data_IF_636535181946
#
_entry.id   IF_636535181946
#
_cell.length_a   1.000
_cell.length_b   1.000
_cell.length_c   1.000
_cell.angle_alpha   90.00
_cell.angle_beta   90.00
_cell.angle_gamma   90.00
#
_symmetry.space_group_name_H-M   'P 1'
#
loop_
_entity.id
_entity.type
_entity.pdbx_description
1 polymer ?
#
# COMPACT_ATOMS: atom_id res chain seq x y z
N UNK A 1 15.37 12.01 3.34
CA UNK A 1 14.32 11.86 3.38
C UNK A 1 14.10 10.55 3.26
N UNK A 2 13.48 10.08 4.55
CA UNK A 2 13.39 8.43 4.42
C UNK A 2 11.99 7.92 3.96
N UNK A 3 11.60 6.68 4.13
CA UNK A 3 10.08 6.42 3.39
C UNK A 3 9.29 6.64 4.04
N UNK A 4 8.98 6.56 5.37
CA UNK A 4 8.00 6.84 5.87
C UNK A 4 7.62 8.32 5.61
N UNK A 5 8.41 9.51 5.72
CA UNK A 5 8.25 10.89 4.90
C UNK A 5 7.65 11.15 3.60
N UNK A 6 8.45 10.32 3.06
CA UNK A 6 7.96 10.31 1.99
C UNK A 6 7.00 9.97 1.12
N UNK A 7 6.57 8.81 1.84
CA UNK A 7 5.19 8.44 1.65
C UNK A 7 4.27 9.12 2.09
N UNK A 8 4.50 9.91 3.58
CA UNK A 8 3.57 11.09 3.98
C UNK A 8 3.39 11.97 3.14
N UNK A 9 4.00 12.33 2.63
CA UNK A 9 4.21 13.81 1.42
C UNK A 9 3.02 13.15 0.45
N UNK A 10 3.49 12.00 -0.69
CA UNK A 10 3.32 11.46 -1.07
C UNK A 10 1.33 11.26 -1.00
N UNK A 11 1.15 11.02 -0.22
CA UNK A 11 0.13 10.34 0.94
C UNK A 11 -1.04 11.98 0.58
N UNK A 12 -0.82 12.82 1.53
CA UNK A 12 -1.23 14.35 1.21
C UNK A 12 -1.19 14.34 -0.55
N UNK A 13 -0.78 14.39 -1.25
CA UNK A 13 -0.63 14.72 -2.48
C UNK A 13 -1.49 13.54 -3.58
N UNK A 14 -2.14 12.91 -3.32
CA UNK A 14 -2.62 11.74 -3.76
C UNK A 14 -3.98 11.93 -2.81
N UNK A 15 -4.09 12.17 -2.21
CA UNK A 15 -5.10 12.60 -0.46
C UNK A 15 -5.42 11.02 -0.33
N UNK A 16 -4.43 10.54 0.18
CA UNK A 16 -4.94 9.00 1.24
C UNK A 16 -4.40 9.51 2.59
N UNK A 17 -5.12 8.66 3.60
CA UNK A 17 -4.95 9.06 4.72
C UNK A 17 -3.57 8.22 5.21
N UNK A 18 -2.65 8.95 5.57
CA UNK A 18 -1.20 7.74 5.87
C UNK A 18 -1.64 7.10 7.39
N UNK A 19 -1.11 5.93 7.68
CA UNK A 19 -0.79 5.44 8.76
C UNK A 19 0.50 4.50 8.34
N UNK A 20 1.20 4.49 9.60
CA UNK A 20 2.75 3.64 9.84
C UNK A 20 2.77 2.86 11.21
N UNK A 21 2.55 1.43 11.12
CA UNK A 21 2.40 0.72 12.23
C UNK A 21 3.08 -0.85 12.15
N UNK A 22 2.24 -1.59 12.74
CA UNK A 22 2.69 -2.74 12.75
C UNK A 22 1.23 -3.55 12.17
N UNK A 23 0.81 -4.69 11.51
CA UNK A 23 -0.08 -5.28 11.51
C UNK A 23 -1.11 -5.84 12.66
N UNK A 24 -0.62 -6.11 13.71
CA UNK A 24 -1.98 -5.45 15.06
C UNK A 24 -2.14 -4.45 15.34
N UNK A 25 -1.58 -2.89 15.21
CA UNK A 25 -1.97 -1.79 15.54
C UNK A 25 -2.84 -0.96 14.73
N UNK A 26 -3.08 -2.00 13.20
CA UNK A 26 -4.27 -1.35 12.27
C UNK A 26 -5.21 -0.91 13.13
N UNK A 27 -5.36 0.94 13.15
CA UNK A 27 -6.08 1.56 14.23
C UNK A 27 -7.12 2.05 13.13
N UNK A 28 -7.08 1.75 12.02
CA UNK A 28 -8.20 2.14 10.99
C UNK A 28 -9.86 1.98 11.13
N UNK A 29 -9.79 1.24 12.41
CA UNK A 29 -11.37 0.79 12.91
C UNK A 29 -11.61 2.41 13.24
N UNK A 30 -11.34 2.74 14.02
CA UNK A 30 -12.00 4.23 14.71
C UNK A 30 -11.80 5.56 13.17
N UNK A 31 -11.34 5.30 12.43
CA UNK A 31 -11.32 6.65 11.17
C UNK A 31 -11.34 5.77 9.97
N UNK A 32 -12.12 4.74 9.52
CA UNK A 32 -12.83 4.17 8.63
C UNK A 32 -13.83 4.82 8.18
N UNK A 33 -13.79 5.36 6.88
CA UNK A 33 -15.26 6.30 6.80
C UNK A 33 -15.14 5.55 4.94
N UNK A 34 -16.11 5.66 4.24
CA UNK A 34 -16.66 5.17 2.97
C UNK A 34 -15.91 5.54 1.74
N UNK A 35 -15.50 7.21 2.12
CA UNK A 35 -15.23 7.99 0.94
C UNK A 35 -13.87 7.70 1.05
N UNK A 36 -12.66 7.11 2.19
CA UNK A 36 -11.82 7.65 2.39
C UNK A 36 -10.63 6.49 1.85
N UNK A 37 -9.69 6.35 1.05
CA UNK A 37 -8.39 5.69 0.76
C UNK A 37 -7.17 6.24 1.70
N UNK A 38 -6.98 4.80 2.30
CA UNK A 38 -5.83 4.61 3.53
C UNK A 38 -4.81 4.00 3.13
N UNK A 39 -3.33 4.59 3.23
CA UNK A 39 -2.18 3.96 2.90
C UNK A 39 -1.85 3.45 4.17
N UNK A 40 -1.64 1.73 3.94
CA UNK A 40 -0.85 1.32 5.64
C UNK A 40 0.25 0.81 5.31
N UNK A 41 1.89 1.57 5.72
CA UNK A 41 3.22 0.97 5.71
C UNK A 41 2.98 0.01 6.89
N UNK A 42 3.77 -0.64 6.45
CA UNK A 42 3.83 -2.01 7.73
C UNK A 42 4.84 -2.00 8.58
N UNK A 43 5.40 -2.13 9.63
CA UNK A 43 6.75 -2.45 10.51
C UNK A 43 6.49 -3.49 10.54
N UNK A 44 8.01 -4.17 11.11
CA UNK A 44 9.10 -3.77 10.43
C UNK A 44 9.25 -3.81 8.78
N UNK A 45 10.32 -2.63 8.34
CA UNK A 45 10.42 -2.62 7.04
C UNK A 45 12.16 -3.37 7.03
N UNK A 46 12.19 -4.71 6.79
CA UNK A 46 13.62 -4.94 6.58
C UNK A 46 14.75 -4.00 6.30
N UNK A 47 16.13 -4.22 6.71
CA UNK A 47 16.97 -3.68 5.50
C UNK A 47 18.18 -4.87 5.57
N UNK A 48 18.95 -4.61 4.70
CA UNK A 48 19.74 -6.05 4.24
C UNK A 48 20.84 -4.80 3.66
N UNK A 49 22.03 -4.86 3.99
CA UNK A 49 23.07 -4.93 3.29
C UNK A 49 23.96 -4.83 1.94
N UNK A 50 24.25 -4.52 1.21
CA UNK A 50 24.79 -5.00 0.00
C UNK A 50 26.44 -4.63 -0.01
N UNK A 51 26.91 -5.84 0.15
CA UNK A 51 28.64 -5.68 0.77
C UNK A 51 29.12 -6.29 -0.25
N UNK A 52 30.40 -5.57 -0.86
CA UNK A 52 31.46 -5.65 -1.73
C UNK A 52 32.14 -6.82 -0.84
N UNK A 53 33.29 -7.75 -2.03
CA UNK A 53 34.35 -8.58 -1.58
C UNK A 53 35.16 -8.39 -0.23
N UNK A 54 35.41 -7.10 0.27
CA UNK A 54 36.29 -6.77 1.46
C UNK A 54 34.87 -6.33 2.80
N UNK A 55 33.97 -6.51 2.73
CA UNK A 55 32.65 -6.33 3.82
C UNK A 55 32.73 -5.15 3.41
N UNK A 56 33.14 -4.41 2.51
CA UNK A 56 32.08 -2.71 2.96
C UNK A 56 30.94 -2.38 2.16
N UNK A 57 29.97 -1.98 2.46
CA UNK A 57 28.95 -1.30 2.47
C UNK A 57 28.58 -0.96 0.92
N UNK A 58 27.68 -1.52 -0.11
CA UNK A 58 27.56 -0.75 -1.67
C UNK A 58 26.61 -0.07 -1.37
N UNK A 59 25.67 -0.55 -1.00
CA UNK A 59 24.37 -0.07 -0.71
C UNK A 59 23.17 -0.87 0.38
N UNK A 60 22.43 -0.01 0.27
CA UNK A 60 20.93 -0.70 1.21
C UNK A 60 20.12 -1.28 0.77
N UNK A 61 19.36 -2.54 0.65
CA UNK A 61 18.06 -3.34 0.13
C UNK A 61 17.11 -3.17 1.08
N UNK A 62 15.68 -2.69 0.73
CA UNK A 62 15.06 -2.45 1.84
C UNK A 62 13.59 -2.88 0.84
N UNK A 63 12.69 -3.90 2.18
CA UNK A 63 11.43 -4.41 1.58
C UNK A 63 10.37 -4.05 2.51
N UNK A 64 9.72 -3.76 1.79
CA UNK A 64 8.41 -3.24 2.45
C UNK A 64 6.93 -3.60 1.67
N UNK A 65 5.99 -3.28 2.82
CA UNK A 65 4.75 -3.90 2.51
C UNK A 65 3.37 -3.11 3.05
N UNK A 66 3.10 -2.17 2.27
CA UNK A 66 1.93 -1.60 2.33
C UNK A 66 0.33 -2.02 2.12
N UNK A 67 -0.15 -1.80 2.80
CA UNK A 67 -1.86 -1.79 2.37
C UNK A 67 -2.22 -0.46 1.58
N UNK A 68 -2.92 -0.38 0.46
CA UNK A 68 -3.88 0.53 -0.17
C UNK A 68 -5.41 0.31 -0.11
N UNK A 69 -5.87 0.31 0.96
CA UNK A 69 -7.52 0.30 1.71
C UNK A 69 -8.50 1.46 0.99
N UNK A 70 -9.50 0.70 1.26
CA UNK A 70 -10.92 1.41 0.99
C UNK A 70 -11.83 0.46 2.01
N UNK A 71 -12.77 1.56 2.36
CA UNK A 71 -13.92 0.41 3.30
C UNK A 71 -14.85 0.36 2.05
N UNK A 72 -15.50 -0.67 2.42
CA UNK A 72 -16.60 -1.32 1.01
C UNK A 72 -17.78 -0.96 1.97
N UNK A 73 -18.49 -0.64 0.72
CA UNK A 73 -20.12 -0.33 0.99
C UNK A 73 -20.83 -1.48 1.07
N UNK A 74 -21.57 -1.65 2.02
CA UNK A 74 -22.15 -3.64 2.24
C UNK A 74 -23.73 -3.05 1.53
N UNK A 75 -24.30 -2.10 1.36
CA UNK A 75 -25.45 -1.71 0.28
C UNK A 75 -25.64 -1.81 -0.64
N UNK A 76 -24.06 -1.48 -1.53
CA UNK A 76 -24.52 -1.65 -3.11
C UNK A 76 -23.17 -2.42 -3.67
N UNK A 77 -22.53 -3.11 -2.57
CA UNK A 77 -22.08 -4.17 -3.08
C UNK A 77 -22.61 -5.58 -3.62
N UNK A 78 -22.16 -6.70 -3.69
CA UNK A 78 -22.30 -7.84 -3.63
C UNK A 78 -21.43 -8.60 -2.82
N UNK A 79 -21.79 -9.81 -2.11
CA UNK A 79 -21.11 -10.33 -1.19
C UNK A 79 -20.05 -11.31 -2.50
N UNK A 80 -19.98 -10.90 -3.54
CA UNK A 80 -19.56 -12.07 -4.96
C UNK A 80 -18.15 -10.85 -5.52
N UNK A 81 -17.18 -11.14 -5.49
CA UNK A 81 -16.13 -10.85 -5.75
C UNK A 81 -16.28 -10.39 -7.28
N UNK A 82 -16.99 -10.99 -8.44
CA UNK A 82 -17.33 -10.91 -9.07
C UNK A 82 -18.41 -11.85 -9.61
N UNK A 83 -19.33 -10.55 -10.48
CA UNK A 83 -20.59 -11.57 -10.91
C UNK A 83 -21.30 -10.72 -12.30
N UNK A 84 -22.39 -11.12 -12.68
CA UNK A 84 -22.85 -10.22 -13.73
C UNK A 84 -23.07 -9.49 -14.05
N UNK A 85 -23.51 -8.68 -12.89
CA UNK A 85 -23.38 -6.95 -12.82
C UNK A 85 -22.15 -6.45 -12.57
N UNK A 86 -21.40 -6.37 -13.44
CA UNK A 86 -20.41 -6.03 -13.24
C UNK A 86 -20.05 -4.28 -12.01
N UNK A 87 -20.67 -3.27 -12.24
CA UNK A 87 -20.58 -2.39 -11.60
C UNK A 87 -20.84 -2.38 -10.06
N UNK A 88 -21.64 -3.22 -10.05
CA UNK A 88 -21.82 -3.45 -8.73
C UNK A 88 -20.72 -4.66 -7.58
N UNK A 89 -19.89 -4.81 -8.24
CA UNK A 89 -18.92 -6.20 -7.70
C UNK A 89 -17.80 -5.02 -6.92
N UNK A 90 -17.55 -5.84 -5.66
CA UNK A 90 -16.00 -5.54 -4.74
C UNK A 90 -15.45 -5.42 -6.01
N UNK A 91 -15.12 -6.26 -6.72
CA UNK A 91 -13.97 -5.53 -7.74
C UNK A 91 -14.11 -4.62 -8.32
N UNK A 92 -14.87 -4.42 -9.33
CA UNK A 92 -15.04 -2.95 -10.01
C UNK A 92 -15.24 -1.82 -9.23
N UNK A 93 -16.13 -1.72 -7.91
CA UNK A 93 -16.02 -0.64 -7.11
C UNK A 93 -15.15 0.03 -6.14
N UNK A 94 -14.53 -1.27 -5.47
CA UNK A 94 -13.70 -1.45 -4.58
C UNK A 94 -12.13 -1.46 -5.23
N UNK A 95 -11.51 -2.43 -5.81
CA UNK A 95 -10.30 -2.70 -5.96
C UNK A 95 -10.10 -1.85 -7.50
N UNK A 96 -10.59 -2.49 -8.39
CA UNK A 96 -9.92 -1.54 -9.67
C UNK A 96 -9.55 -0.41 -9.88
N UNK A 97 -10.28 0.61 -9.50
CA UNK A 97 -9.77 1.90 -8.93
C UNK A 97 -8.72 2.36 -8.33
N UNK A 98 -8.25 1.07 -7.52
CA UNK A 98 -7.00 1.48 -6.46
C UNK A 98 -6.00 1.32 -7.05
N UNK A 99 -5.95 0.73 -8.04
CA UNK A 99 -4.82 0.00 -9.21
C UNK A 99 -4.28 1.62 -10.30
N UNK A 100 -4.88 2.54 -10.18
CA UNK A 100 -4.48 3.92 -10.82
C UNK A 100 -3.93 4.62 -9.35
N UNK A 101 -4.37 4.37 -8.21
CA UNK A 101 -3.50 5.08 -7.46
C UNK A 101 -2.38 4.29 -7.06
N UNK A 102 -2.36 2.82 -6.88
CA UNK A 102 -1.05 2.23 -7.23
C UNK A 102 0.26 2.93 -8.15
N UNK A 103 -0.34 2.89 -9.11
CA UNK A 103 0.33 3.44 -10.34
C UNK A 103 1.09 4.62 -9.90
N UNK A 104 0.14 5.76 -9.81
CA UNK A 104 0.81 7.01 -8.96
C UNK A 104 1.71 6.90 -8.23
N UNK A 105 1.04 5.92 -7.17
CA UNK A 105 2.00 5.83 -5.69
C UNK A 105 3.44 5.32 -6.59
N UNK A 106 3.66 4.60 -7.19
CA UNK A 106 5.28 3.92 -7.79
C UNK A 106 5.78 5.29 -8.36
N UNK A 107 4.96 5.89 -9.33
CA UNK A 107 5.23 7.03 -9.85
C UNK A 107 6.04 8.26 -9.29
N UNK A 108 5.42 8.29 -8.06
CA UNK A 108 5.73 9.42 -7.00
C UNK A 108 6.98 9.12 -6.34
N UNK A 109 6.99 7.67 -5.48
CA UNK A 109 7.75 7.16 -4.95
C UNK A 109 9.32 6.86 -5.80
N UNK A 110 9.43 6.29 -6.97
CA UNK A 110 10.35 6.19 -7.82
C UNK A 110 11.12 7.38 -8.03
N UNK A 111 12.64 7.24 -7.81
CA UNK A 111 13.70 7.92 -8.00
C UNK A 111 14.95 7.97 -7.17
N UNK A 112 16.35 9.26 -7.53
CA UNK A 112 17.32 8.69 -7.52
C UNK A 112 17.28 8.63 -5.62
N UNK A 113 17.03 8.70 -5.00
CA UNK A 113 16.90 7.92 -3.93
C UNK A 113 16.25 6.93 -3.28
N UNK A 114 15.46 6.58 -4.30
CA UNK A 114 14.62 5.07 -4.02
C UNK A 114 14.77 4.30 -5.25
N UNK A 115 15.61 3.50 -5.35
CA UNK A 115 15.95 2.95 -6.56
C UNK A 115 14.60 1.69 -6.22
N UNK A 116 13.79 1.55 -7.01
CA UNK A 116 12.59 0.68 -6.84
C UNK A 116 13.22 -0.85 -7.95
N UNK A 117 13.24 -1.87 -7.19
CA UNK A 117 14.39 -3.07 -8.00
C UNK A 117 12.98 -4.09 -8.53
N UNK A 118 11.93 -3.87 -7.35
CA UNK A 118 10.55 -5.12 -7.16
C UNK A 118 9.54 -4.06 -6.96
N UNK A 119 8.12 -4.75 -7.46
CA UNK A 119 7.01 -4.07 -7.13
C UNK A 119 6.02 -5.03 -7.32
N UNK A 120 5.14 -5.41 -6.69
CA UNK A 120 4.31 -6.54 -6.37
C UNK A 120 2.86 -5.73 -6.01
N UNK A 121 1.83 -5.80 -6.17
CA UNK A 121 0.21 -5.30 -5.98
C UNK A 121 -0.82 -6.99 -6.37
N UNK A 122 -1.35 -6.89 -5.23
CA UNK A 122 -2.17 -8.20 -5.67
C UNK A 122 -3.99 -7.43 -4.59
N UNK A 123 -5.07 -8.08 -5.21
CA UNK A 123 -6.23 -7.78 -3.81
C UNK A 123 -6.14 -8.43 -2.96
N UNK A 124 -6.89 -7.94 -1.85
CA UNK A 124 -7.33 -8.25 -0.34
C UNK A 124 -8.32 -7.77 -0.38
N UNK A 125 -9.17 -8.62 0.65
CA UNK A 125 -10.78 -8.16 0.72
C UNK A 125 -11.07 -8.46 2.13
N UNK A 126 -11.81 -7.77 3.13
CA UNK A 126 -12.71 -8.08 4.22
C UNK A 126 -11.69 -7.86 5.19
N UNK A 127 -10.68 -7.07 5.14
CA UNK A 127 -9.28 -7.16 6.37
C UNK A 127 -10.00 -6.40 7.46
N UNK A 128 -9.53 -6.94 9.04
CA UNK A 128 -9.87 -6.26 10.28
C UNK A 128 -11.49 -6.02 10.18
N UNK A 129 -12.35 -6.95 10.29
CA UNK A 129 -13.58 -6.92 10.55
C UNK A 129 -14.57 -5.33 10.19
N UNK A 130 -13.71 -4.59 9.16
CA UNK A 130 -14.12 -3.25 9.08
C UNK A 130 -14.78 -3.63 7.37
N UNK A 131 -14.60 -4.26 6.79
CA UNK A 131 -14.48 -4.48 5.25
C UNK A 131 -13.88 -3.81 4.88
N UNK A 132 -12.36 -3.60 4.89
CA UNK A 132 -11.61 -2.93 4.14
C UNK A 132 -10.91 -3.71 3.27
N UNK A 133 -10.85 -3.66 2.05
CA UNK A 133 -10.52 -4.34 0.90
C UNK A 133 -9.62 -3.30 0.35
N UNK A 134 -8.52 -3.94 -0.29
CA UNK A 134 -8.00 -3.14 -1.59
C UNK A 134 -7.01 -3.97 -2.19
N UNK A 135 -5.68 -3.21 -1.81
CA UNK A 135 -4.01 -4.00 -2.48
C UNK A 135 -3.35 -4.24 -1.29
N UNK A 136 -2.48 -5.20 -1.85
CA UNK A 136 -1.34 -5.78 -0.71
C UNK A 136 -0.28 -4.80 -1.77
N UNK A 137 0.86 -4.06 -1.52
CA UNK A 137 1.83 -3.78 -1.87
C UNK A 137 3.30 -4.25 -1.36
N UNK A 138 3.89 -5.51 -2.13
CA UNK A 138 5.26 -4.97 -1.36
C UNK A 138 6.30 -4.73 -2.84
N UNK A 139 7.16 -4.34 -1.81
CA UNK A 139 8.24 -3.54 -2.72
C UNK A 139 9.78 -3.70 -2.44
N UNK A 140 10.37 -3.68 -3.20
CA UNK A 140 12.08 -3.64 -2.69
C UNK A 140 12.81 -2.44 -3.45
N UNK A 141 13.54 -1.56 -2.36
CA UNK A 141 13.82 -0.62 -2.94
C UNK A 141 15.36 -0.05 -2.40
N UNK A 142 16.50 -0.07 -3.44
CA UNK A 142 17.88 0.45 -2.75
C UNK A 142 18.49 1.66 -2.25
N UNK A 143 19.04 1.81 -1.51
CA UNK A 143 19.47 2.98 -0.67
C UNK A 143 20.97 3.18 -0.67
N UNK A 144 21.56 4.20 -1.40
CA UNK A 144 23.21 4.42 -0.95
C UNK A 144 23.48 4.34 1.14
#
# INVERSE_FOLDING_TARGET
>A
MNLVERLQTISTELDLIFDFGTADALNLLNRANENDTYLQLLSPIPRKKILNKYGSVEKHEWTATMFLLVQGDKTNTTSELYDNNRERTKYALEIAPLYEKADALYQKLRGCDFAITSWKDEDTYDRLDVNLSGLVIQFTFETE
#
